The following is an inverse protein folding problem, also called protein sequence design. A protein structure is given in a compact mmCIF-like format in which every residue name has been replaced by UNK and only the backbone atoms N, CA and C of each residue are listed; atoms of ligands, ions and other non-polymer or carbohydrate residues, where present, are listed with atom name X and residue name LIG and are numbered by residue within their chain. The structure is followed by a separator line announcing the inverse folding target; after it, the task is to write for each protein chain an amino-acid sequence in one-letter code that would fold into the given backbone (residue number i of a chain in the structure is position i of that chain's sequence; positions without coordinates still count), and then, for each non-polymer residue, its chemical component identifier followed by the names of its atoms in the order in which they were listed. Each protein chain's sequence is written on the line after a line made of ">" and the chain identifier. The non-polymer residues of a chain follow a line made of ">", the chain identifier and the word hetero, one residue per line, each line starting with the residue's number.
data_IF_949215949506
#
_entry.id   IF_949215949506
#
_cell.length_a   1.000
_cell.length_b   1.000
_cell.length_c   1.000
_cell.angle_alpha   90.00
_cell.angle_beta   90.00
_cell.angle_gamma   90.00
#
_symmetry.space_group_name_H-M   'P 1'
#
loop_
_entity.id
_entity.type
_entity.pdbx_description
1 polymer ?
#
# COMPACT_ATOMS: atom_id res chain seq x y z
N UNK A 1 8.68 -17.97 14.06
CA UNK A 1 7.02 -18.32 14.17
C UNK A 1 6.24 -17.01 13.95
N UNK A 2 5.07 -17.59 13.13
CA UNK A 2 3.99 -17.24 11.74
C UNK A 2 3.23 -16.07 12.88
N UNK A 3 3.32 -15.13 12.28
CA UNK A 3 1.91 -14.25 12.73
C UNK A 3 0.78 -13.66 11.74
N UNK A 4 -0.33 -14.34 11.53
CA UNK A 4 -1.02 -13.95 10.71
C UNK A 4 -2.43 -12.55 11.54
N UNK A 5 -2.37 -11.37 10.79
CA UNK A 5 -3.44 -10.68 11.11
C UNK A 5 -5.12 -11.82 11.28
N UNK A 6 -5.65 -11.88 12.44
CA UNK A 6 -6.87 -11.99 12.53
C UNK A 6 -8.16 -12.17 11.32
N UNK A 7 -8.76 -13.01 10.67
CA UNK A 7 -9.96 -12.65 10.08
C UNK A 7 -9.42 -11.41 8.64
N UNK A 8 -8.16 -11.44 7.98
CA UNK A 8 -7.65 -10.93 7.31
C UNK A 8 -7.84 -11.80 5.85
N UNK A 9 -8.58 -11.75 4.94
CA UNK A 9 -8.58 -12.36 3.89
C UNK A 9 -8.12 -11.61 2.60
N UNK A 10 -7.03 -12.10 2.17
CA UNK A 10 -6.07 -11.61 0.76
C UNK A 10 -7.46 -12.08 -0.36
N UNK A 11 -6.98 -10.65 -1.15
CA UNK A 11 -7.72 -10.48 -2.48
C UNK A 11 -7.16 -9.92 -3.93
N UNK A 12 -7.17 -10.39 -4.58
CA UNK A 12 -6.79 -9.50 -6.02
C UNK A 12 -7.06 -8.43 -6.51
N UNK A 13 -6.42 -7.54 -7.52
CA UNK A 13 -7.60 -6.35 -7.54
C UNK A 13 -6.50 -5.85 -9.01
N UNK A 14 -6.96 -4.84 -9.76
CA UNK A 14 -6.04 -4.43 -11.02
C UNK A 14 -5.15 -3.43 -10.37
N UNK A 15 -5.30 -2.38 -9.26
CA UNK A 15 -4.51 -1.63 -9.59
C UNK A 15 -4.36 -1.29 -7.63
N UNK A 16 -2.35 -1.66 -7.88
CA UNK A 16 -2.31 -1.56 -6.21
C UNK A 16 -2.49 -1.09 -4.97
N UNK A 17 -2.50 0.30 -5.22
CA UNK A 17 -3.60 1.42 -4.05
C UNK A 17 -4.59 1.22 -3.67
N UNK A 18 -5.71 0.95 -4.94
CA UNK A 18 -7.49 0.91 -4.61
C UNK A 18 -6.95 -0.68 -4.27
N UNK A 19 -6.25 -1.88 -4.46
CA UNK A 19 -6.71 -3.41 -3.83
C UNK A 19 -6.42 -2.92 -2.80
N UNK A 20 -4.55 -2.37 -2.01
CA UNK A 20 -4.37 -2.51 -1.10
C UNK A 20 -5.64 -1.70 -0.04
N UNK A 21 -6.41 -0.43 -0.37
CA UNK A 21 -7.35 0.28 -0.03
C UNK A 21 -8.38 -0.57 0.30
N UNK A 22 -8.37 -1.11 -0.84
CA UNK A 22 -10.27 -2.18 -0.78
C UNK A 22 -9.74 -3.50 0.46
N UNK A 23 -8.90 -3.94 0.38
CA UNK A 23 -8.52 -4.79 1.17
C UNK A 23 -8.69 -4.48 2.94
N UNK A 24 -7.95 -3.44 3.08
CA UNK A 24 -7.95 -2.85 4.12
C UNK A 24 -9.44 -2.11 4.48
N UNK A 25 -10.31 -1.73 3.47
CA UNK A 25 -11.88 -1.51 4.00
C UNK A 25 -12.71 -3.06 4.46
N UNK A 26 -12.31 -3.41 3.44
CA UNK A 26 -13.41 -5.51 3.96
C UNK A 26 -12.97 -5.60 4.37
N UNK A 27 -11.40 -5.26 5.51
CA UNK A 27 -11.20 -6.24 6.63
C UNK A 27 -11.94 -5.61 8.21
N UNK A 28 -12.10 -4.26 7.51
CA UNK A 28 -12.55 -3.21 9.11
C UNK A 28 -14.52 -3.46 8.59
N UNK A 29 -14.62 -3.95 7.94
CA UNK A 29 -15.89 -3.71 7.61
C UNK A 29 -17.13 -3.61 6.71
N UNK A 30 -16.13 -2.45 6.54
CA UNK A 30 -16.76 -1.43 5.13
C UNK A 30 -16.45 -1.75 3.77
N UNK A 31 -16.92 -2.63 3.12
CA UNK A 31 -16.23 -3.07 1.95
C UNK A 31 -16.83 -1.94 1.14
N UNK A 32 -15.60 -1.65 -0.10
CA UNK A 32 -15.44 -0.52 -1.40
C UNK A 32 -14.84 -1.32 -2.52
N UNK A 33 -15.54 -1.38 -3.16
CA UNK A 33 -14.98 -1.84 -4.54
C UNK A 33 -14.01 -1.01 -5.11
N UNK A 34 -12.59 -1.01 -5.87
CA UNK A 34 -11.60 -0.31 -6.31
C UNK A 34 -12.17 0.86 -7.44
N UNK A 35 -13.17 0.44 -8.13
CA UNK A 35 -14.03 1.80 -8.51
C UNK A 35 -14.54 2.39 -7.61
N UNK A 36 -15.35 2.49 -6.72
CA UNK A 36 -15.83 3.37 -5.67
C UNK A 36 -14.41 3.51 -5.02
N UNK A 37 -13.54 3.24 -4.38
CA UNK A 37 -12.21 4.08 -3.92
C UNK A 37 -11.52 5.24 -4.42
N UNK A 38 -11.44 4.62 -6.39
CA UNK A 38 -10.96 5.40 -7.40
C UNK A 38 -12.58 6.49 -7.89
N UNK A 39 -12.79 6.70 -7.83
CA UNK A 39 -13.87 7.67 -7.91
C UNK A 39 -13.99 8.31 -6.25
N UNK A 40 -14.14 7.81 -5.66
CA UNK A 40 -14.32 8.65 -4.32
C UNK A 40 -12.77 9.52 -4.25
N UNK A 41 -11.80 8.90 -4.56
CA UNK A 41 -10.65 9.96 -4.19
C UNK A 41 -10.46 10.50 -5.22
N UNK A 42 -11.40 10.92 -6.57
CA UNK A 42 -11.00 11.58 -7.74
C UNK A 42 -9.81 11.34 -8.62
N UNK A 43 -9.42 9.72 -8.44
CA UNK A 43 -8.33 8.93 -8.85
C UNK A 43 -7.79 9.40 -10.25
N UNK A 44 -8.94 9.64 -11.44
CA UNK A 44 -8.77 10.10 -12.93
C UNK A 44 -8.25 11.55 -12.79
N UNK A 45 -7.07 11.92 -12.97
CA UNK A 45 -6.21 12.97 -13.82
C UNK A 45 -5.05 12.78 -14.63
N UNK A 46 -4.55 13.72 -15.12
CA UNK A 46 -3.35 14.01 -15.63
C UNK A 46 -2.11 14.81 -15.15
N UNK A 47 -1.16 14.00 -15.16
CA UNK A 47 -0.11 14.21 -14.27
C UNK A 47 1.68 13.95 -15.81
N UNK A 48 2.17 15.44 -15.56
CA UNK A 48 3.85 14.48 -15.73
C UNK A 48 4.14 15.28 -14.83
N UNK A 49 5.18 13.58 -15.00
CA UNK A 49 6.36 14.14 -13.30
C UNK A 49 7.60 14.41 -14.49
N UNK A 50 8.23 15.23 -14.55
CA UNK A 50 9.76 15.56 -15.01
C UNK A 50 10.58 14.88 -13.79
N UNK A 51 10.81 13.59 -14.14
CA UNK A 51 11.95 12.90 -13.81
C UNK A 51 13.29 13.11 -14.67
N UNK A 52 14.28 13.71 -13.89
CA UNK A 52 15.87 13.95 -15.07
C UNK A 52 16.13 12.49 -16.06
N UNK A 53 15.99 11.48 -15.99
CA UNK A 53 16.43 10.38 -16.24
C UNK A 53 15.12 8.99 -16.91
N UNK A 54 13.76 9.80 -16.17
CA UNK A 54 12.41 8.85 -16.79
C UNK A 54 11.22 9.31 -16.24
N UNK A 55 11.09 10.01 -17.55
CA UNK A 55 9.92 11.55 -17.64
C UNK A 55 8.79 10.49 -17.70
N UNK A 56 7.63 11.09 -16.63
CA UNK A 56 6.69 9.67 -16.29
C UNK A 56 5.12 10.31 -16.88
N UNK A 57 4.24 9.59 -17.68
CA UNK A 57 2.92 10.41 -17.60
C UNK A 57 2.18 9.64 -16.87
N UNK A 58 0.80 10.21 -15.56
CA UNK A 58 0.39 9.77 -15.16
C UNK A 58 -1.17 9.83 -15.16
N UNK A 59 -2.55 8.73 -15.76
CA UNK A 59 -3.51 8.87 -15.66
C UNK A 59 -4.43 8.92 -14.11
N UNK A 60 -3.53 9.35 -13.30
CA UNK A 60 -3.64 9.50 -12.11
C UNK A 60 -3.46 11.05 -11.34
N UNK A 61 -3.89 11.28 -10.09
CA UNK A 61 -3.72 12.22 -9.01
C UNK A 61 -2.28 11.75 -8.49
N UNK A 62 -1.69 12.66 -7.95
CA UNK A 62 -0.30 12.62 -7.05
C UNK A 62 -0.36 11.63 -6.07
N UNK A 63 0.97 11.04 -5.84
CA UNK A 63 1.08 10.05 -4.42
C UNK A 63 0.59 10.99 -3.09
N UNK A 64 0.10 10.03 -2.01
CA UNK A 64 -0.94 11.18 -1.04
C UNK A 64 -1.98 11.93 -1.15
N UNK A 65 -2.36 12.69 -2.46
CA UNK A 65 -3.20 13.58 -2.63
C UNK A 65 -4.48 12.37 -2.80
N UNK A 66 -4.06 11.11 -3.42
CA UNK A 66 -5.23 10.19 -3.88
C UNK A 66 -5.91 10.00 -2.06
N UNK A 67 -5.25 9.66 -1.48
CA UNK A 67 -5.48 9.13 0.05
C UNK A 67 -6.08 10.16 0.98
N UNK A 68 -5.48 11.29 0.31
CA UNK A 68 -5.93 12.52 1.15
C UNK A 68 -7.57 12.79 1.18
N UNK A 69 -7.45 13.00 -0.55
CA UNK A 69 -9.34 12.67 -0.67
C UNK A 69 -10.17 12.01 -0.25
N UNK A 70 -9.56 10.83 -0.47
CA UNK A 70 -10.56 9.72 0.29
C UNK A 70 -10.68 10.04 1.75
N UNK A 71 -9.84 9.94 2.33
CA UNK A 71 -9.86 10.66 4.07
C UNK A 71 -10.98 11.67 4.11
N UNK A 72 -10.15 12.53 3.29
CA UNK A 72 -11.43 13.90 3.88
C UNK A 72 -13.31 13.33 3.57
N UNK A 73 -13.24 12.46 2.18
CA UNK A 73 -14.49 12.50 1.76
C UNK A 73 -15.21 11.25 2.87
N UNK A 74 -14.46 10.71 3.46
CA UNK A 74 -15.03 9.30 4.32
C UNK A 74 -14.84 9.98 5.48
N UNK A 75 -14.58 10.71 6.26
CA UNK A 75 -14.31 11.02 7.24
C UNK A 75 -13.23 10.51 8.29
N UNK A 76 -12.21 10.04 7.35
CA UNK A 76 -11.16 8.60 8.00
C UNK A 76 -9.64 9.33 8.19
N UNK A 77 -9.13 8.92 8.59
CA UNK A 77 -7.43 9.94 9.06
C UNK A 77 -6.71 8.59 8.87
N UNK A 78 -5.77 8.79 7.23
CA UNK A 78 -4.62 8.16 6.50
C UNK A 78 -3.73 9.12 7.44
N UNK A 79 -2.87 7.95 7.93
CA UNK A 79 -1.44 8.19 8.41
C UNK A 79 -0.57 7.81 7.71
N UNK A 80 -0.23 8.69 6.78
CA UNK A 80 1.13 7.89 6.63
C UNK A 80 2.83 8.53 6.95
N UNK A 81 3.36 7.44 7.27
CA UNK A 81 4.85 7.34 7.94
C UNK A 81 6.03 7.18 7.13
N UNK A 82 7.07 7.68 7.24
CA UNK A 82 8.34 7.30 6.50
C UNK A 82 9.17 7.27 7.74
N UNK A 83 9.52 5.93 8.54
CA UNK A 83 10.33 5.62 9.41
C UNK A 83 11.87 6.19 8.91
N UNK A 84 12.73 6.28 10.40
CA UNK A 84 13.91 6.70 10.03
C UNK A 84 15.43 5.96 9.25
N UNK A 85 14.39 4.47 9.52
CA UNK A 85 15.28 3.66 9.49
C UNK A 85 14.73 2.41 9.29
N UNK A 86 15.04 1.15 8.58
CA UNK A 86 14.37 0.02 8.47
C UNK A 86 13.99 -0.95 9.58
N UNK A 87 15.04 -1.21 11.14
CA UNK A 87 14.96 -1.63 12.53
C UNK A 87 13.44 -1.01 13.16
N UNK A 88 13.18 0.79 12.64
CA UNK A 88 12.47 1.39 13.51
C UNK A 88 10.64 0.72 12.54
N UNK A 89 10.89 0.69 11.44
CA UNK A 89 10.00 0.52 10.34
C UNK A 89 9.70 -0.92 10.78
N UNK A 90 10.72 -2.07 10.77
CA UNK A 90 10.03 -3.12 10.98
C UNK A 90 9.19 -3.42 12.50
N UNK A 91 9.96 -2.55 13.63
CA UNK A 91 9.03 -3.02 14.66
C UNK A 91 8.00 -2.45 14.94
N UNK A 92 7.47 -1.29 14.41
CA UNK A 92 6.69 -0.31 14.12
C UNK A 92 5.21 -1.26 13.42
N UNK A 93 5.48 -2.20 12.22
CA UNK A 93 5.20 -2.79 10.95
C UNK A 93 4.44 -4.18 12.74
N UNK A 94 5.94 -4.61 12.96
CA UNK A 94 5.32 -6.01 13.96
C UNK A 94 4.09 -5.70 15.61
N UNK A 95 4.58 -4.34 15.59
CA UNK A 95 3.65 -3.85 16.38
C UNK A 95 2.63 -3.37 16.52
N UNK A 96 1.85 -3.56 15.07
CA UNK A 96 0.58 -3.48 14.02
C UNK A 96 0.15 -4.58 13.77
N UNK A 97 0.62 -5.35 13.18
CA UNK A 97 0.28 -6.95 12.72
C UNK A 97 -0.30 -7.54 14.01
N UNK A 98 0.74 -7.28 15.43
CA UNK A 98 0.17 -8.20 16.73
C UNK A 98 -0.86 -7.57 17.40
N UNK A 99 -1.61 -6.61 17.02
CA UNK A 99 -2.99 -5.70 17.25
C UNK A 99 -3.57 -6.30 16.24
N UNK A 100 -3.56 -7.10 14.83
CA UNK A 100 -4.47 -6.94 14.22
C UNK A 100 -4.55 -5.93 13.52
N UNK A 101 -3.57 -5.25 13.02
CA UNK A 101 -4.00 -4.07 12.38
C UNK A 101 -3.06 -4.47 10.67
N UNK A 102 -3.56 -4.32 9.69
CA UNK A 102 -3.15 -4.59 8.54
C UNK A 102 -2.33 -3.39 8.09
N UNK A 103 -1.54 -3.36 7.62
CA UNK A 103 -0.48 -1.99 7.13
C UNK A 103 -0.74 -1.98 5.53
N UNK A 104 -0.67 -1.09 5.12
CA UNK A 104 -0.56 -0.15 3.37
C UNK A 104 0.81 -0.04 3.84
N UNK A 105 1.87 -0.59 2.73
CA UNK A 105 3.24 0.04 2.79
C UNK A 105 3.59 0.39 0.89
N UNK A 106 4.20 1.36 0.88
CA UNK A 106 4.80 1.16 -0.28
C UNK A 106 6.16 0.52 -0.63
N UNK A 107 6.16 -0.10 -1.48
CA UNK A 107 7.62 -0.78 -1.52
C UNK A 107 8.45 -0.34 -3.16
N UNK A 108 9.53 -0.98 -3.17
CA UNK A 108 10.27 -0.25 -4.19
C UNK A 108 10.00 -2.11 -5.23
N UNK A 109 9.74 -1.90 -6.75
CA UNK A 109 8.88 -3.23 -6.95
C UNK A 109 10.43 -4.25 -7.47
N UNK A 110 11.40 -4.24 -8.05
CA UNK A 110 12.68 -5.08 -7.61
C UNK A 110 12.71 -5.21 -7.01
N UNK A 111 12.78 -5.32 -5.30
CA UNK A 111 12.78 -6.00 -4.06
C UNK A 111 11.77 -6.49 -3.73
N UNK A 112 10.69 -7.25 -4.45
CA UNK A 112 9.67 -7.83 -4.41
C UNK A 112 9.73 -9.19 -5.84
N UNK A 113 10.62 -9.92 -5.38
CA UNK A 113 11.55 -11.37 -5.87
C UNK A 113 10.22 -12.07 -6.53
N UNK A 114 9.00 -11.96 -6.30
CA UNK A 114 7.72 -12.77 -6.96
C UNK A 114 7.14 -11.95 -8.40
N UNK A 115 7.62 -10.77 -8.39
CA UNK A 115 7.29 -9.48 -9.50
C UNK A 115 8.38 -10.13 -11.13
N UNK A 116 9.80 -10.62 -10.74
CA UNK A 116 10.39 -11.20 -11.60
C UNK A 116 10.53 -10.15 -12.37
N UNK A 117 11.27 -8.81 -11.79
CA UNK A 117 11.85 -7.71 -12.82
C UNK A 117 13.61 -7.76 -12.13
N UNK A 118 13.62 -6.85 -13.74
CA UNK A 118 15.31 -6.32 -13.32
C UNK A 118 15.48 -5.70 -12.13
N UNK A 119 16.69 -5.73 -11.86
CA UNK A 119 17.01 -5.04 -10.74
C UNK A 119 17.09 -3.73 -10.74
N UNK A 120 17.49 -3.11 -11.77
CA UNK A 120 17.28 -1.98 -12.36
C UNK A 120 16.05 -1.33 -12.67
N UNK A 121 15.07 -1.66 -12.57
CA UNK A 121 13.82 -1.35 -13.03
C UNK A 121 13.09 -1.03 -11.21
N UNK A 122 13.56 -0.16 -11.17
CA UNK A 122 13.60 0.53 -9.55
C UNK A 122 11.79 1.42 -10.31
N UNK A 123 11.11 1.33 -9.52
CA UNK A 123 9.86 2.05 -9.29
C UNK A 123 9.07 1.90 -7.47
N UNK A 124 9.39 2.62 -6.41
CA UNK A 124 9.03 2.88 -5.39
C UNK A 124 8.08 3.02 -4.98
N UNK A 125 6.49 2.97 -6.26
CA UNK A 125 5.38 3.61 -6.06
C UNK A 125 4.18 2.40 -5.57
N UNK A 126 4.73 0.90 -5.68
CA UNK A 126 4.02 -0.06 -5.47
C UNK A 126 3.03 -0.03 -4.12
N UNK A 127 2.30 -0.66 -3.80
CA UNK A 127 1.35 -0.36 -2.89
C UNK A 127 1.18 -1.81 -2.55
N UNK A 128 1.04 -2.38 -1.47
CA UNK A 128 0.92 -3.85 -0.80
C UNK A 128 0.48 -3.53 0.44
N UNK A 129 -0.64 -4.65 0.83
CA UNK A 129 -0.67 -4.36 2.52
C UNK A 129 0.25 -6.05 2.73
N UNK A 130 0.55 -5.06 4.29
CA UNK A 130 0.83 -6.69 5.37
C UNK A 130 -0.02 -6.65 5.90
N UNK A 131 -0.21 -8.17 6.01
CA UNK A 131 -1.24 -8.70 6.51
C UNK A 131 -0.47 -9.90 8.05
N UNK A 132 0.55 -10.44 7.46
CA UNK A 132 1.30 -11.39 8.59
C UNK A 132 2.63 -11.09 8.04
N UNK A 133 3.30 -12.14 9.20
CA UNK A 133 5.25 -11.83 8.97
C UNK A 133 5.65 -12.92 9.67
N UNK A 134 6.54 -13.85 9.66
CA UNK A 134 7.66 -14.45 9.94
C UNK A 134 8.83 -14.35 10.75
N UNK A 135 8.77 -14.72 12.24
CA UNK A 135 10.01 -13.95 12.70
C UNK A 135 10.89 -14.98 12.78
N UNK A 136 11.00 -16.34 11.99
CA UNK A 136 12.25 -16.94 11.42
C UNK A 136 13.04 -16.69 10.18
N UNK A 137 12.10 -15.93 9.46
CA UNK A 137 12.86 -16.04 8.24
C UNK A 137 12.95 -14.16 8.23
N UNK A 138 12.22 -13.18 9.19
CA UNK A 138 12.12 -11.90 8.71
C UNK A 138 11.40 -11.61 7.35
N UNK A 139 9.95 -12.16 7.12
CA UNK A 139 9.62 -12.30 5.84
C UNK A 139 7.95 -11.65 6.22
N UNK A 140 7.92 -10.62 5.61
CA UNK A 140 6.17 -10.33 5.60
C UNK A 140 5.36 -10.80 4.79
N UNK A 141 4.46 -11.27 5.16
CA UNK A 141 3.53 -11.42 3.93
C UNK A 141 2.38 -10.78 3.88
#
# INVERSE_FOLDING_TARGET
>A
MIHIVKDFTPSGGKHCITNALKQVFHYYGYPLSEEMIFGLASGLSFTYINLANSPMVSGRSKLFEFERKLANRLNITIKCKQPKNYNIAFDQTKKMLNRNCPILVYADMPFLKYLGLDENSHFGGHAVILFGYDDETGIFM
#
